data_IF_619788335104
#
_entry.id   IF_619788335104
#
_cell.length_a   1.000
_cell.length_b   1.000
_cell.length_c   1.000
_cell.angle_alpha   90.00
_cell.angle_beta   90.00
_cell.angle_gamma   90.00
#
_symmetry.space_group_name_H-M   'P 1'
#
loop_
_entity.id
_entity.type
_entity.pdbx_description
1 polymer ?
#
# COMPACT_ATOMS: atom_id res chain seq x y z
N UNK A 1 -7.83 3.38 43.20
CA UNK A 1 -7.45 4.72 42.13
C UNK A 1 -7.89 3.98 40.85
N UNK A 2 -8.56 4.89 39.95
CA UNK A 2 -9.25 4.81 38.66
C UNK A 2 -8.15 4.79 37.97
N UNK A 3 -7.70 3.93 36.97
CA UNK A 3 -6.61 3.18 35.98
C UNK A 3 -6.47 4.26 34.87
N UNK A 4 -7.81 5.14 34.50
CA UNK A 4 -8.02 6.08 33.42
C UNK A 4 -7.10 7.40 33.92
N UNK A 5 -6.93 7.75 35.06
CA UNK A 5 -6.53 9.32 35.48
C UNK A 5 -4.87 8.90 35.86
N UNK A 6 -4.46 7.41 35.75
CA UNK A 6 -2.86 7.55 36.29
C UNK A 6 -1.91 8.18 35.18
N UNK A 7 -1.03 9.39 35.47
CA UNK A 7 0.12 10.11 34.59
C UNK A 7 0.52 9.14 33.52
N UNK A 8 0.68 7.63 33.76
CA UNK A 8 1.42 6.55 32.55
C UNK A 8 0.02 6.67 31.35
N UNK A 9 -0.81 6.28 31.96
CA UNK A 9 -2.08 6.07 31.09
C UNK A 9 -2.43 6.77 30.24
N UNK A 10 -2.53 8.13 30.66
CA UNK A 10 -2.83 10.01 30.18
C UNK A 10 -1.46 9.68 28.89
N UNK A 11 0.00 9.60 29.60
CA UNK A 11 1.01 10.04 28.46
C UNK A 11 0.78 8.84 27.32
N UNK A 12 0.80 7.34 27.70
CA UNK A 12 0.21 6.24 26.46
C UNK A 12 -0.34 6.89 25.84
N UNK A 13 -1.95 6.76 25.97
CA UNK A 13 -3.06 7.52 25.13
C UNK A 13 -3.08 8.69 24.23
N UNK A 14 -2.61 9.63 24.53
CA UNK A 14 -2.12 10.80 23.62
C UNK A 14 -0.72 10.34 23.07
N UNK A 15 0.48 9.15 23.49
CA UNK A 15 1.43 9.28 22.26
C UNK A 15 0.76 7.90 21.37
N UNK A 16 -0.26 7.16 21.30
CA UNK A 16 -1.09 6.69 20.70
C UNK A 16 -2.07 7.16 19.71
N UNK A 17 -2.22 8.16 20.51
CA UNK A 17 -3.58 9.08 19.12
C UNK A 17 -2.68 9.88 17.88
N UNK A 18 -1.17 10.12 19.09
CA UNK A 18 -0.07 11.20 17.86
C UNK A 18 0.69 10.22 16.86
N UNK A 19 0.36 8.60 17.07
CA UNK A 19 0.89 7.98 16.73
C UNK A 19 0.41 7.21 15.30
N UNK A 20 -1.64 8.07 14.85
CA UNK A 20 -1.93 7.80 13.89
C UNK A 20 -1.41 8.25 12.81
N UNK A 21 -0.97 7.03 11.99
CA UNK A 21 0.01 7.41 10.66
C UNK A 21 -1.56 7.73 9.74
N UNK A 22 -1.24 9.10 9.22
CA UNK A 22 -2.29 9.57 8.17
C UNK A 22 -2.37 8.44 7.41
N UNK A 23 -3.62 7.97 6.61
CA UNK A 23 -4.36 6.80 6.11
C UNK A 23 -4.12 7.76 4.65
N UNK A 24 -3.06 6.30 4.01
CA UNK A 24 -2.83 6.67 2.92
C UNK A 24 -4.08 6.42 1.87
N UNK A 25 -4.50 7.71 1.03
CA UNK A 25 -5.24 7.50 0.03
C UNK A 25 -4.82 7.21 -0.72
N UNK A 26 -5.90 6.30 -1.67
CA UNK A 26 -5.12 6.09 -3.43
C UNK A 26 -5.16 7.42 -4.23
N UNK A 27 -5.40 8.34 -4.14
CA UNK A 27 -4.92 9.48 -4.99
C UNK A 27 -3.34 10.30 -4.43
N UNK A 28 -2.91 9.99 -3.28
CA UNK A 28 -1.67 10.57 -3.08
C UNK A 28 -0.73 9.19 -3.00
N UNK A 29 -1.55 7.76 -3.09
CA UNK A 29 -0.41 6.48 -3.54
C UNK A 29 -0.61 6.78 -4.83
N UNK A 30 -1.14 7.17 -5.73
CA UNK A 30 -0.90 7.10 -7.43
C UNK A 30 -0.16 7.95 -7.52
N UNK A 31 -0.27 9.75 -6.88
CA UNK A 31 0.33 10.53 -7.09
C UNK A 31 2.35 10.03 -7.24
N UNK A 32 2.16 9.42 -5.28
CA UNK A 32 3.43 8.62 -5.34
C UNK A 32 4.21 8.07 -6.70
N UNK A 33 3.63 6.90 -7.07
CA UNK A 33 4.19 5.69 -8.05
C UNK A 33 4.06 6.97 -9.43
N UNK A 34 3.07 7.28 -9.66
CA UNK A 34 3.37 8.16 -11.20
C UNK A 34 4.83 8.83 -10.86
N UNK A 35 5.26 9.85 -9.75
CA UNK A 35 5.93 10.71 -9.27
C UNK A 35 7.38 9.82 -9.28
N UNK A 36 7.19 8.97 -9.35
CA UNK A 36 8.26 7.64 -9.40
C UNK A 36 9.02 6.94 -10.65
N UNK A 37 8.08 8.17 -11.97
CA UNK A 37 8.54 7.50 -13.13
C UNK A 37 7.73 6.35 -13.44
N UNK A 38 6.34 5.70 -12.89
CA UNK A 38 5.74 4.81 -13.61
C UNK A 38 4.45 5.67 -14.54
N UNK A 39 4.18 5.29 -15.80
CA UNK A 39 3.23 5.71 -17.14
C UNK A 39 1.60 5.28 -16.44
N UNK A 40 1.28 4.93 -15.83
CA UNK A 40 -0.20 4.47 -15.34
C UNK A 40 -0.05 3.54 -14.05
N UNK A 41 -0.80 3.86 -13.14
CA UNK A 41 -1.16 3.02 -11.80
C UNK A 41 -2.89 3.09 -11.24
N UNK A 42 -2.99 1.72 -10.86
CA UNK A 42 -4.18 0.97 -10.79
C UNK A 42 -3.70 0.40 -8.53
N UNK A 43 -4.95 0.06 -8.25
CA UNK A 43 -5.07 -0.31 -6.81
C UNK A 43 -6.53 -0.81 -6.80
N UNK A 44 -5.98 -2.20 -6.75
CA UNK A 44 -7.37 -3.31 -5.68
C UNK A 44 -7.41 -3.51 -4.72
N UNK A 45 -8.12 -4.44 -3.99
CA UNK A 45 -8.50 -5.05 -2.87
C UNK A 45 -8.22 -6.44 -3.26
N UNK A 46 -7.50 -6.96 -2.52
CA UNK A 46 -6.73 -8.82 -1.83
C UNK A 46 -8.13 -9.36 -2.36
N UNK A 47 -9.31 -9.17 -1.96
CA UNK A 47 -10.42 -9.80 -1.96
C UNK A 47 -11.25 -10.12 -3.28
N UNK A 48 -10.51 -9.56 -4.37
CA UNK A 48 -11.14 -8.95 -5.29
C UNK A 48 -11.34 -10.42 -6.31
N UNK A 49 -12.46 -11.11 -7.46
CA UNK A 49 -12.56 -12.19 -7.64
C UNK A 49 -11.54 -12.54 -8.66
N UNK A 50 -10.75 -11.74 -9.56
CA UNK A 50 -9.96 -12.06 -10.53
C UNK A 50 -8.58 -12.78 -9.41
N UNK A 51 -8.65 -12.01 -8.51
CA UNK A 51 -7.27 -12.55 -7.62
C UNK A 51 -6.96 -13.73 -6.75
N UNK A 52 -8.46 -14.32 -7.13
CA UNK A 52 -9.04 -15.58 -5.76
C UNK A 52 -7.62 -16.99 -5.61
N UNK A 53 -7.39 -17.45 -6.78
CA UNK A 53 -6.68 -17.92 -7.31
C UNK A 53 -4.99 -18.00 -6.66
N UNK A 54 -4.27 -16.24 -6.40
CA UNK A 54 -3.45 -15.71 -6.01
C UNK A 54 -3.35 -15.35 -4.84
N UNK A 55 -4.33 -15.19 -4.27
CA UNK A 55 -4.52 -14.90 -3.02
C UNK A 55 -3.65 -15.40 -1.81
N UNK A 56 -3.48 -17.11 -1.35
CA UNK A 56 -2.68 -17.35 -0.84
C UNK A 56 -1.08 -17.34 -0.55
N UNK A 57 -0.69 -17.41 -2.47
CA UNK A 57 0.68 -16.86 -2.32
C UNK A 57 1.25 -15.10 -2.07
N UNK A 58 -0.47 -14.56 -2.17
CA UNK A 58 0.37 -13.23 -2.03
C UNK A 58 0.56 -13.10 -0.23
N UNK A 59 -0.88 -13.52 0.06
CA UNK A 59 -0.63 -13.66 1.61
C UNK A 59 0.22 -14.08 2.80
N UNK A 60 1.01 -15.22 1.78
CA UNK A 60 2.25 -16.11 2.11
C UNK A 60 2.82 -15.17 2.06
N UNK A 61 3.85 -14.74 0.98
CA UNK A 61 4.71 -14.08 0.63
C UNK A 61 4.56 -12.55 1.72
N UNK A 62 3.18 -12.13 2.07
CA UNK A 62 3.06 -11.12 2.39
C UNK A 62 1.67 -11.45 3.54
N UNK A 63 1.66 -11.48 4.61
CA UNK A 63 0.61 -11.73 5.28
C UNK A 63 -0.31 -10.86 5.97
N UNK A 64 0.21 -9.69 5.79
CA UNK A 64 -0.78 -8.30 6.13
C UNK A 64 -1.06 -7.25 4.99
N UNK A 65 -1.05 -8.15 3.60
CA UNK A 65 -1.85 -7.47 2.68
C UNK A 65 -3.24 -7.01 2.76
N UNK A 66 -3.60 -6.12 2.14
CA UNK A 66 -4.85 -5.80 2.08
C UNK A 66 -5.22 -4.99 0.83
N UNK A 67 -4.57 -4.45 -0.02
CA UNK A 67 -4.58 -3.60 -1.26
C UNK A 67 -3.27 -4.18 -2.11
N UNK A 68 -3.42 -4.28 -3.41
CA UNK A 68 -2.31 -4.92 -4.43
C UNK A 68 -2.10 -3.52 -5.25
N UNK A 69 -1.17 -3.02 -5.54
CA UNK A 69 -1.00 -2.36 -6.20
C UNK A 69 -0.20 -2.18 -7.63
N UNK A 70 -0.62 -2.72 -8.88
CA UNK A 70 0.14 -2.44 -10.16
C UNK A 70 0.13 -0.89 -10.78
N UNK A 71 1.25 -1.11 -11.50
CA UNK A 71 2.05 0.17 -12.14
C UNK A 71 2.59 -0.66 -13.48
N UNK A 72 2.69 0.37 -14.52
CA UNK A 72 3.15 0.49 -15.79
C UNK A 72 4.18 1.26 -16.11
N UNK A 73 5.54 0.61 -16.82
CA UNK A 73 6.58 1.24 -17.07
C UNK A 73 6.96 0.69 -18.64
N UNK A 74 6.91 1.87 -19.33
CA UNK A 74 7.15 1.61 -21.01
C UNK A 74 8.48 1.71 -21.11
N UNK A 75 9.24 0.53 -22.34
CA UNK A 75 10.10 0.73 -22.01
C UNK A 75 10.46 1.40 -23.38
N UNK A 76 11.50 1.61 -24.08
CA UNK A 76 12.04 2.63 -25.46
C UNK A 76 11.72 1.30 -26.32
N UNK A 77 10.81 1.17 -27.01
CA UNK A 77 11.11 0.29 -28.43
C UNK A 77 11.86 0.00 -28.67
N UNK A 78 12.66 1.09 -29.27
CA UNK A 78 13.98 0.93 -30.48
C UNK A 78 14.93 0.11 -29.18
N UNK A 79 15.02 -0.03 -28.09
CA UNK A 79 15.93 -1.31 -27.79
C UNK A 79 15.27 -2.45 -27.10
N UNK A 80 13.85 -2.39 -27.20
CA UNK A 80 13.63 -4.18 -27.21
C UNK A 80 13.14 -4.96 -28.12
N UNK A 81 13.20 -4.43 -29.56
CA UNK A 81 12.90 -4.91 -30.81
C UNK A 81 14.17 -5.47 -31.61
N UNK A 82 14.25 -6.41 -31.52
CA UNK A 82 15.54 -7.32 -32.26
C UNK A 82 14.79 -6.79 -33.83
N UNK A 83 15.83 -6.31 -34.61
CA UNK A 83 15.78 -6.09 -35.69
C UNK A 83 15.45 -7.31 -36.87
N UNK A 84 14.19 -7.22 -37.64
CA UNK A 84 14.29 -8.31 -38.62
C UNK A 84 15.28 -8.57 -39.25
#
# INVERSE_FOLDING_TARGET
>A
MELDNHPSVIAFRKRQQNNQSKAMTLQRLKAIVLEAGADDVGAVEIDRPSLQDQKEAILHAFPRAKTLVSFICRMNEAQVRSKR
#
